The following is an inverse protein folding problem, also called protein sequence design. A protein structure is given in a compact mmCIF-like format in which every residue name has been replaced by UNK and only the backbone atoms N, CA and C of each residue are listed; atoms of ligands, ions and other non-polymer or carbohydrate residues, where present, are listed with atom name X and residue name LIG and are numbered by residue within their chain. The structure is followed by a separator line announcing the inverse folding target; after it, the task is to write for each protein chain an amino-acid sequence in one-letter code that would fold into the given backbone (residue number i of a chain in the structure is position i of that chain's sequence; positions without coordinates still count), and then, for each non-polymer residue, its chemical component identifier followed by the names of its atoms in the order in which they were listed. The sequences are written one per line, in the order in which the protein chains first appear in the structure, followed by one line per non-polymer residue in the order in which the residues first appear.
data_IF_743007285991
#
_entry.id   IF_743007285991
#
_cell.length_a   1.000
_cell.length_b   1.000
_cell.length_c   1.000
_cell.angle_alpha   90.00
_cell.angle_beta   90.00
_cell.angle_gamma   90.00
#
_symmetry.space_group_name_H-M   'P 1'
#
loop_
_entity.id
_entity.type
_entity.pdbx_description
1 polymer ?
#
# COMPACT_ATOMS: atom_id res chain seq x y z
N UNK A 1 -5.42 10.89 -16.51
CA UNK A 1 -3.99 10.89 -16.96
C UNK A 1 -3.72 9.93 -16.14
N UNK A 2 -3.27 8.95 -15.77
CA UNK A 2 -2.49 8.14 -14.72
C UNK A 2 -1.15 8.27 -14.72
N UNK A 3 -1.00 8.88 -13.33
CA UNK A 3 0.83 9.13 -13.53
C UNK A 3 0.84 8.72 -11.99
N UNK A 4 2.14 7.95 -12.70
CA UNK A 4 3.29 7.46 -11.27
C UNK A 4 3.99 8.20 -11.41
N UNK A 5 4.62 8.80 -10.22
CA UNK A 5 5.34 9.44 -9.81
C UNK A 5 6.39 8.44 -9.34
N UNK A 6 7.69 8.79 -9.92
CA UNK A 6 8.61 7.64 -9.43
C UNK A 6 10.71 8.74 -9.07
N UNK A 7 10.29 9.65 -7.64
CA UNK A 7 11.57 10.23 -7.19
C UNK A 7 12.68 9.35 -6.31
N UNK A 8 11.26 7.97 -5.71
CA UNK A 8 12.43 6.83 -4.53
C UNK A 8 11.54 5.86 -4.95
N UNK A 9 11.90 4.82 -4.28
CA UNK A 9 10.90 3.49 -3.79
C UNK A 9 10.31 3.83 -3.46
N UNK A 10 9.14 4.77 -3.91
CA UNK A 10 7.80 5.16 -3.74
C UNK A 10 7.13 5.35 -5.23
N UNK A 11 5.81 4.35 -5.54
CA UNK A 11 4.76 4.62 -6.70
C UNK A 11 3.52 5.27 -6.20
N UNK A 12 2.75 6.03 -6.83
CA UNK A 12 1.09 6.57 -6.54
C UNK A 12 0.51 6.06 -7.90
N UNK A 13 -0.62 5.10 -7.11
CA UNK A 13 -1.72 4.80 -8.49
C UNK A 13 -2.92 5.56 -8.12
N UNK A 14 -3.03 6.44 -8.58
CA UNK A 14 -4.42 7.18 -8.32
C UNK A 14 -5.98 7.09 -9.61
N UNK A 15 -6.84 7.17 -9.68
CA UNK A 15 -8.21 7.57 -10.54
C UNK A 15 -9.07 7.56 -10.08
N UNK A 16 -10.20 8.14 -10.23
CA UNK A 16 -11.95 8.01 -9.84
C UNK A 16 -12.02 6.41 -9.57
N UNK A 17 -12.86 6.15 -8.72
CA UNK A 17 -13.95 5.11 -8.88
C UNK A 17 -14.34 4.25 -10.35
N UNK A 18 -13.67 3.04 -10.82
CA UNK A 18 -13.98 2.23 -12.26
C UNK A 18 -12.75 2.89 -12.79
N UNK A 19 -11.60 3.01 -12.60
CA UNK A 19 -10.98 3.56 -13.53
C UNK A 19 -10.01 2.33 -13.83
N UNK A 20 -10.00 1.05 -13.01
CA UNK A 20 -9.32 -0.45 -13.23
C UNK A 20 -7.98 -0.07 -12.12
N UNK A 21 -8.25 0.64 -11.43
CA UNK A 21 -6.99 0.98 -10.31
C UNK A 21 -6.55 -0.46 -9.26
N UNK A 22 -7.80 -1.25 -9.29
CA UNK A 22 -7.26 -2.41 -8.93
C UNK A 22 -6.78 -3.33 -9.85
N UNK A 23 -7.01 -3.66 -11.10
CA UNK A 23 -6.98 -4.25 -12.15
C UNK A 23 -4.94 -4.01 -12.48
N UNK A 24 -5.05 -3.02 -12.16
CA UNK A 24 -3.44 -2.57 -12.41
C UNK A 24 -2.58 -3.12 -11.15
N UNK A 25 -3.28 -3.25 -9.74
CA UNK A 25 -2.63 -3.58 -9.09
C UNK A 25 -2.80 -5.34 -9.01
N UNK A 26 -3.28 -5.77 -9.95
CA UNK A 26 -3.10 -7.41 -10.38
C UNK A 26 -2.12 -7.63 -11.06
N UNK A 27 -1.85 -6.96 -11.88
CA UNK A 27 -0.95 -7.41 -12.79
C UNK A 27 0.72 -6.81 -12.36
N UNK A 28 0.37 -5.75 -11.61
CA UNK A 28 1.69 -5.62 -10.59
C UNK A 28 2.15 -6.97 -9.81
N UNK A 29 0.94 -7.46 -9.10
CA UNK A 29 0.71 -8.41 -8.29
C UNK A 29 1.17 -10.20 -9.29
N UNK A 30 1.08 -10.05 -10.32
CA UNK A 30 1.31 -10.95 -11.46
C UNK A 30 2.81 -11.24 -11.64
N UNK A 31 3.04 -9.65 -12.32
CA UNK A 31 4.42 -9.70 -12.58
C UNK A 31 5.41 -9.82 -11.56
N UNK A 32 5.10 -9.48 -10.24
CA UNK A 32 6.39 -9.45 -8.99
C UNK A 32 5.68 -10.80 -8.13
N UNK A 33 5.24 -11.88 -8.72
CA UNK A 33 5.00 -12.96 -8.04
C UNK A 33 6.16 -13.87 -7.24
N UNK A 34 7.21 -13.11 -7.87
CA UNK A 34 8.65 -14.08 -6.70
C UNK A 34 9.10 -13.04 -5.90
N UNK A 35 8.05 -11.73 -5.99
CA UNK A 35 8.44 -11.04 -4.69
C UNK A 35 7.73 -11.06 -3.53
N UNK A 36 7.96 -10.78 -2.23
CA UNK A 36 7.17 -10.96 -1.15
C UNK A 36 6.34 -9.79 -0.90
N UNK A 37 4.86 -9.84 -1.02
CA UNK A 37 4.21 -8.69 -0.90
C UNK A 37 3.38 -8.20 0.18
N UNK A 38 3.20 -7.21 0.76
CA UNK A 38 2.06 -6.66 1.87
C UNK A 38 1.15 -6.00 0.95
N UNK A 39 -0.35 -5.98 1.54
CA UNK A 39 -0.92 -5.83 0.87
C UNK A 39 -1.95 -5.07 2.35
N UNK A 40 -2.33 -3.59 2.11
CA UNK A 40 -2.61 -3.12 3.51
C UNK A 40 -4.11 -2.11 2.88
N UNK A 41 -4.84 -2.50 4.16
CA UNK A 41 -6.40 -1.49 3.26
C UNK A 41 -6.50 -1.15 5.11
N UNK A 42 -7.40 -0.25 5.46
CA UNK A 42 -8.18 0.43 6.30
C UNK A 42 -8.82 -0.15 6.94
N UNK A 43 -9.48 -1.08 6.57
CA UNK A 43 -10.84 -2.27 7.03
C UNK A 43 -10.74 -3.50 6.41
N UNK A 44 -11.21 -4.36 7.88
CA UNK A 44 -10.95 -6.55 7.23
C UNK A 44 -12.22 -6.37 5.73
N UNK A 45 -12.68 -5.70 5.41
CA UNK A 45 -13.70 -5.36 4.53
C UNK A 45 -12.44 -5.27 3.18
N UNK A 46 -12.15 -4.13 3.30
CA UNK A 46 -11.39 -3.29 1.98
C UNK A 46 -10.06 -4.80 2.05
N UNK A 47 -9.30 -5.01 2.99
CA UNK A 47 -8.55 -6.17 2.70
C UNK A 47 -9.42 -7.20 2.38
N UNK A 48 -10.49 -7.79 2.44
CA UNK A 48 -11.16 -9.11 1.96
C UNK A 48 -11.24 -9.03 0.44
N UNK A 49 -11.96 -7.24 0.29
CA UNK A 49 -11.86 -7.29 -1.51
C UNK A 49 -10.78 -7.04 -2.51
N UNK A 50 -9.71 -6.90 -2.10
CA UNK A 50 -8.52 -6.77 -2.03
C UNK A 50 -7.96 -7.42 -2.78
N UNK A 51 -8.23 -8.95 -1.42
CA UNK A 51 -7.71 -10.58 -1.72
C UNK A 51 -8.04 -11.03 -2.73
N UNK A 52 -9.56 -10.69 -2.79
CA UNK A 52 -10.62 -11.48 -3.69
C UNK A 52 -10.07 -10.85 -5.74
N UNK A 53 -10.12 -9.58 -5.56
CA UNK A 53 -10.06 -8.77 -6.56
C UNK A 53 -8.29 -9.45 -7.31
N UNK A 54 -7.41 -9.31 -6.54
CA UNK A 54 -6.26 -10.06 -6.81
C UNK A 54 -6.21 -11.30 -7.01
N UNK A 55 -6.74 -12.15 -6.42
CA UNK A 55 -7.37 -13.57 -7.10
C UNK A 55 -5.39 -14.81 -6.23
N UNK A 56 -4.75 -14.39 -7.39
CA UNK A 56 -3.55 -14.90 -7.14
C UNK A 56 -2.71 -14.21 -6.59
N UNK A 57 -2.19 -14.91 -5.48
CA UNK A 57 -1.02 -14.47 -4.62
C UNK A 57 0.02 -15.27 -4.42
N UNK A 58 1.01 -15.30 -4.05
CA UNK A 58 2.34 -16.17 -3.15
C UNK A 58 1.55 -16.37 -2.08
N UNK A 59 2.30 -17.47 -1.19
CA UNK A 59 2.11 -17.93 -0.07
C UNK A 59 2.76 -16.76 1.31
N UNK A 60 3.67 -16.72 0.65
CA UNK A 60 4.61 -15.61 1.33
C UNK A 60 3.57 -13.96 1.17
N UNK A 61 2.54 -13.80 0.41
CA UNK A 61 2.46 -12.57 0.26
C UNK A 61 0.99 -12.40 1.74
N UNK A 62 1.06 -11.32 2.10
CA UNK A 62 0.24 -10.81 3.11
C UNK A 62 -0.60 -10.21 2.98
N UNK A 63 -2.16 -9.92 3.61
CA UNK A 63 -3.38 -9.09 3.18
C UNK A 63 -3.63 -8.71 4.64
N UNK A 64 -3.33 -7.34 5.43
CA UNK A 64 -3.48 -6.98 6.75
C UNK A 64 -4.13 -5.76 6.21
N UNK A 65 -4.87 -5.88 7.90
CA UNK A 65 -5.26 -4.01 7.88
C UNK A 65 -4.18 -3.28 8.49
N UNK A 66 -3.95 -2.00 8.65
CA UNK A 66 -3.51 -1.08 8.97
C UNK A 66 -2.97 -1.53 10.71
N UNK A 67 -4.13 -1.23 11.40
CA UNK A 67 -3.82 -1.29 12.49
C UNK A 67 -3.52 -2.75 13.17
N UNK A 68 -3.34 -4.10 12.00
CA UNK A 68 -3.10 -5.00 12.81
C UNK A 68 -1.48 -4.98 12.16
N UNK A 69 -0.99 -4.44 11.20
CA UNK A 69 -0.10 -4.12 10.48
C UNK A 69 1.20 -3.58 11.66
N UNK A 70 0.40 -2.82 12.49
CA UNK A 70 0.97 -1.60 13.36
C UNK A 70 1.20 -2.46 15.01
N UNK A 71 0.36 -3.27 14.84
CA UNK A 71 0.64 -4.45 16.08
C UNK A 71 1.81 -5.18 15.76
N UNK A 72 2.03 -5.47 14.87
CA UNK A 72 3.65 -6.27 13.69
C UNK A 72 4.37 -5.38 14.23
N UNK A 73 4.70 -4.09 13.92
CA UNK A 73 5.81 -3.45 13.66
C UNK A 73 5.92 -3.11 15.26
N UNK A 74 5.18 -3.22 16.62
CA UNK A 74 5.41 -2.96 18.02
C UNK A 74 5.90 -3.95 18.62
N UNK A 75 6.60 -5.18 17.65
CA UNK A 75 6.99 -6.44 18.61
C UNK A 75 8.39 -6.25 17.78
N UNK A 76 9.93 -5.55 18.33
CA UNK A 76 10.87 -5.49 17.79
C UNK A 76 11.43 -7.16 17.28
N UNK A 77 10.63 -8.03 17.56
CA UNK A 77 11.15 -9.39 17.08
C UNK A 77 10.97 -9.68 15.44
N UNK A 78 9.27 -9.19 15.66
CA UNK A 78 8.78 -9.12 14.17
C UNK A 78 9.54 -8.26 13.40
N UNK A 79 10.62 -8.33 12.87
CA UNK A 79 11.48 -7.58 11.74
C UNK A 79 10.90 -8.36 10.30
N UNK A 80 9.66 -8.65 10.00
CA UNK A 80 9.28 -8.84 8.31
C UNK A 80 9.87 -8.59 7.30
N UNK A 81 11.00 -8.11 6.35
CA UNK A 81 11.12 -7.74 5.10
C UNK A 81 10.37 -7.91 4.32
N UNK A 82 9.65 -6.80 3.53
CA UNK A 82 8.45 -7.11 2.31
C UNK A 82 10.00 -6.72 1.07
N UNK A 83 9.08 -7.02 0.55
CA UNK A 83 9.89 -6.61 -1.24
C UNK A 83 8.82 -5.64 -1.76
N UNK A 84 7.57 -5.40 -1.66
CA UNK A 84 6.63 -4.24 -2.25
C UNK A 84 5.46 -4.28 -1.06
N UNK A 85 5.51 -2.99 -0.78
CA UNK A 85 3.58 -2.99 0.66
C UNK A 85 3.49 -1.69 -0.80
N UNK A 86 2.30 -2.38 -0.54
CA UNK A 86 0.80 -1.90 -1.91
C UNK A 86 -0.57 -1.23 -0.56
N UNK A 87 -0.67 -0.07 -0.34
CA UNK A 87 -1.64 0.72 0.41
C UNK A 87 -2.95 0.68 -0.51
N UNK A 88 -3.99 -0.03 -0.45
CA UNK A 88 -5.08 0.54 -0.75
C UNK A 88 -5.93 1.23 0.22
N UNK A 89 -6.78 2.17 -0.53
CA UNK A 89 -7.93 3.83 -0.51
C UNK A 89 -6.99 3.90 0.55
N UNK A 90 -5.64 4.54 0.27
CA UNK A 90 -4.81 5.38 0.74
C UNK A 90 -5.03 6.70 1.50
N UNK A 91 -6.23 7.30 0.63
CA UNK A 91 -6.77 8.28 1.41
C UNK A 91 -6.92 8.76 2.51
N UNK A 92 -7.47 7.56 3.03
CA UNK A 92 -8.17 7.49 4.19
C UNK A 92 -7.76 7.64 5.45
N UNK A 93 -6.56 7.46 5.12
CA UNK A 93 -5.45 6.79 5.91
C UNK A 93 -4.46 7.82 6.63
N UNK A 94 -4.74 7.81 7.65
CA UNK A 94 -3.94 9.15 8.73
C UNK A 94 -2.49 9.42 8.27
N UNK A 95 -1.70 10.68 8.56
CA UNK A 95 -0.58 10.93 8.57
C UNK A 95 -0.01 10.13 8.90
N UNK A 96 -0.18 9.86 10.77
CA UNK A 96 0.64 9.00 11.66
C UNK A 96 0.70 8.08 11.33
N UNK A 97 -0.03 7.40 10.76
CA UNK A 97 -0.21 5.66 10.32
C UNK A 97 0.68 5.59 9.38
N UNK A 98 0.60 6.74 7.88
CA UNK A 98 1.41 6.59 6.77
C UNK A 98 3.13 6.76 7.29
N UNK A 99 3.28 7.55 8.66
CA UNK A 99 4.65 7.90 8.77
C UNK A 99 5.01 6.84 9.67
N UNK A 100 4.31 5.82 10.53
CA UNK A 100 4.37 4.58 11.25
C UNK A 100 5.27 3.15 10.26
N UNK A 101 4.38 3.45 9.08
CA UNK A 101 5.01 2.56 8.19
C UNK A 101 6.21 2.76 7.14
N UNK A 102 6.44 4.35 6.94
CA UNK A 102 7.55 4.40 6.48
C UNK A 102 8.67 4.65 7.34
N UNK A 103 8.68 4.74 8.48
CA UNK A 103 9.43 4.72 9.71
C UNK A 103 9.78 3.18 10.02
N UNK A 104 8.99 2.15 10.10
CA UNK A 104 9.18 1.36 10.60
C UNK A 104 9.30 -0.04 9.67
N UNK A 105 8.07 -0.44 9.05
CA UNK A 105 8.38 -1.14 8.22
C UNK A 105 9.54 -1.57 6.94
N UNK A 106 10.33 -2.69 6.79
CA UNK A 106 11.27 -2.59 6.20
C UNK A 106 10.87 -3.34 4.79
N UNK A 107 10.78 -2.57 4.15
CA UNK A 107 10.79 -2.57 2.38
C UNK A 107 11.72 -2.39 1.24
N UNK A 108 11.34 -2.59 0.16
CA UNK A 108 11.96 -2.09 -1.33
C UNK A 108 11.13 -1.01 -2.20
N UNK A 109 10.19 -1.41 -2.09
CA UNK A 109 8.99 -0.82 -2.69
C UNK A 109 7.63 -0.44 -1.87
N UNK A 110 7.13 1.20 -2.09
CA UNK A 110 5.90 0.90 -1.25
C UNK A 110 5.00 1.89 -2.43
N UNK A 111 3.56 1.15 -2.69
CA UNK A 111 2.72 1.64 -3.47
C UNK A 111 1.61 2.23 -2.87
N UNK A 112 1.20 3.92 -2.99
CA UNK A 112 -0.05 3.84 -2.98
C UNK A 112 -0.72 4.14 -3.56
N UNK A 113 -2.60 3.37 -3.44
CA UNK A 113 -3.40 3.46 -3.81
C UNK A 113 -4.43 3.87 -3.80
N UNK A 114 -5.05 5.06 -4.68
CA UNK A 114 -6.37 5.89 -3.64
C UNK A 114 -6.78 6.05 -4.95
N UNK A 115 -7.99 7.20 -4.59
CA UNK A 115 -8.51 8.26 -5.32
C UNK A 115 -8.43 9.32 -5.69
N UNK A 116 -8.33 10.35 -6.86
CA UNK A 116 -7.31 11.94 -6.73
C UNK A 116 -8.29 13.06 -6.27
N UNK A 117 -9.80 13.02 -6.25
CA UNK A 117 -10.12 13.82 -4.94
C UNK A 117 -9.80 14.24 -3.44
N UNK A 118 -8.73 13.83 -3.25
CA UNK A 118 -8.32 13.23 -2.00
C UNK A 118 -6.46 13.52 -2.56
N UNK A 119 -6.21 13.58 -3.06
CA UNK A 119 -4.30 13.86 -3.68
C UNK A 119 -4.14 15.35 -2.39
N UNK A 120 -5.11 15.52 -2.33
CA UNK A 120 -4.10 17.17 -1.58
C UNK A 120 -4.04 16.44 0.28
N UNK A 121 -4.88 15.81 0.31
CA UNK A 121 -4.42 15.32 1.71
C UNK A 121 -3.22 14.71 1.76
N UNK A 122 -2.53 13.74 0.81
CA UNK A 122 -1.24 12.97 0.38
C UNK A 122 -0.61 14.00 0.33
N UNK A 123 -0.46 15.41 -1.00
CA UNK A 123 -0.01 16.78 -0.76
C UNK A 123 0.64 17.46 -0.08
N UNK A 124 -0.09 17.86 0.96
CA UNK A 124 -0.40 18.59 1.97
C UNK A 124 -0.34 17.84 3.67
N UNK A 125 0.12 16.43 3.30
CA UNK A 125 0.59 15.61 4.31
C UNK A 125 1.86 16.12 4.32
N UNK A 126 2.21 16.15 5.97
CA UNK A 126 4.14 16.74 6.12
C UNK A 126 4.83 15.67 5.39
N UNK A 127 4.23 14.52 5.51
CA UNK A 127 5.10 13.03 5.44
C UNK A 127 5.43 13.13 4.04
N UNK A 128 5.18 13.18 3.25
CA UNK A 128 5.09 12.62 1.33
C UNK A 128 6.19 14.11 1.12
N UNK A 129 6.32 15.70 1.93
CA UNK A 129 7.89 15.99 2.41
C UNK A 129 9.01 15.57 2.90
N UNK A 130 8.81 14.74 3.42
CA UNK A 130 9.90 14.00 4.07
C UNK A 130 10.15 12.38 3.75
N UNK A 131 9.66 12.38 2.40
CA UNK A 131 10.25 11.25 1.34
C UNK A 131 11.20 11.85 0.18
#
# INVERSE_FOLDING_TARGET
MLNIFNDSNLGVIYGPAGTGKTLLLKFISEITKSRKKLFLAQTNVCVNNLKQKIGKYSSNDRFLTISSFKKQLADPDNSTKYNVIIIDECSVISNDDINDILQKAKYEQLIFVGDNQQIESIRLGTWFKSI
#
